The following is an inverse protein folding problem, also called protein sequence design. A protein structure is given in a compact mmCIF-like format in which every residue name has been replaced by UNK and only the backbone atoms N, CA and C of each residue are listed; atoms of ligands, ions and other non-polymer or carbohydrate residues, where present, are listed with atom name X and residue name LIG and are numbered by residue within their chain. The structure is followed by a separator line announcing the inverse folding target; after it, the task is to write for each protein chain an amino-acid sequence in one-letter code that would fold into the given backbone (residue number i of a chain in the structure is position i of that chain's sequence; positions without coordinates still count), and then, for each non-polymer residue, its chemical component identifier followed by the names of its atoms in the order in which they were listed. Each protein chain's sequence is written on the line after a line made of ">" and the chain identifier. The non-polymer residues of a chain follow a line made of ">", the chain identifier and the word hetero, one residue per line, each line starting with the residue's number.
data_IF_707137584206
#
_entry.id   IF_707137584206
#
_cell.length_a   1.000
_cell.length_b   1.000
_cell.length_c   1.000
_cell.angle_alpha   90.00
_cell.angle_beta   90.00
_cell.angle_gamma   90.00
#
_symmetry.space_group_name_H-M   'P 1'
#
loop_
_entity.id
_entity.type
_entity.pdbx_description
1 polymer ?
#
# COMPACT_ATOMS: atom_id res chain seq x y z
N UNK A 1 2.94 -9.25 11.24
CA UNK A 1 3.98 -9.06 11.53
C UNK A 1 4.08 -7.28 12.66
N UNK A 2 3.91 -6.74 12.28
CA UNK A 2 3.60 -5.20 13.05
C UNK A 2 2.54 -5.70 14.64
N UNK A 3 1.44 -6.33 14.10
CA UNK A 3 0.58 -6.72 15.80
C UNK A 3 1.33 -7.70 16.65
N UNK A 4 2.22 -8.54 16.30
CA UNK A 4 3.10 -8.67 17.16
C UNK A 4 4.18 -8.24 17.91
N UNK A 5 4.92 -7.73 17.02
CA UNK A 5 5.95 -6.20 17.60
C UNK A 5 5.04 -5.72 18.66
N UNK A 6 3.92 -5.27 18.09
CA UNK A 6 3.07 -4.89 18.64
C UNK A 6 2.60 -5.06 20.23
N UNK A 7 2.46 -5.78 20.40
CA UNK A 7 1.86 -7.32 21.54
C UNK A 7 3.48 -7.16 22.75
N UNK A 8 4.23 -7.82 21.93
CA UNK A 8 5.72 -7.82 22.43
C UNK A 8 5.98 -7.33 23.83
N UNK A 9 5.80 -5.31 23.06
CA UNK A 9 5.59 -4.21 24.16
C UNK A 9 4.66 -2.59 23.60
N UNK A 10 3.73 -3.01 24.00
CA UNK A 10 2.51 -2.26 23.39
C UNK A 10 2.94 -0.38 23.71
N UNK A 11 3.81 -0.44 25.07
CA UNK A 11 4.31 0.84 25.40
C UNK A 11 4.83 1.56 24.87
N UNK A 12 5.89 0.06 24.02
CA UNK A 12 7.35 1.17 24.13
C UNK A 12 6.72 0.94 21.92
N UNK A 13 6.07 0.08 21.83
CA UNK A 13 5.88 -0.05 20.16
C UNK A 13 4.15 0.42 19.62
N UNK A 14 4.15 1.71 20.64
CA UNK A 14 2.72 2.63 20.54
C UNK A 14 2.97 3.49 19.17
N UNK A 15 3.83 3.66 18.52
CA UNK A 15 4.06 4.18 17.13
C UNK A 15 5.41 3.21 16.37
N UNK A 16 4.90 3.79 14.77
CA UNK A 16 5.89 3.17 13.91
C UNK A 16 6.99 3.67 14.10
N UNK A 17 7.36 4.81 14.29
CA UNK A 17 8.77 5.25 14.56
C UNK A 17 9.58 4.02 15.63
N UNK A 18 9.46 3.86 16.71
CA UNK A 18 10.10 3.03 17.53
C UNK A 18 10.48 1.77 17.43
N UNK A 19 9.52 1.68 16.23
CA UNK A 19 9.87 0.18 15.96
C UNK A 19 10.74 0.14 15.05
N UNK A 20 10.93 0.68 13.81
CA UNK A 20 11.88 0.71 12.76
C UNK A 20 13.04 1.30 13.97
N UNK A 21 13.15 2.27 14.27
CA UNK A 21 14.57 3.11 14.85
C UNK A 21 15.45 1.54 15.43
N UNK A 22 14.36 0.80 16.71
CA UNK A 22 15.14 -0.33 17.09
C UNK A 22 15.67 -1.18 16.03
N UNK A 23 14.63 -1.34 14.90
CA UNK A 23 15.41 -2.56 13.99
C UNK A 23 16.41 -1.93 12.88
N UNK A 24 16.52 -0.28 12.96
CA UNK A 24 17.48 0.59 12.31
C UNK A 24 19.00 0.34 13.08
N UNK A 25 18.79 0.32 14.16
CA UNK A 25 20.04 0.43 15.28
C UNK A 25 20.54 -1.30 15.27
N UNK A 26 19.47 -1.92 15.75
CA UNK A 26 19.84 -3.40 15.45
C UNK A 26 20.61 -3.95 14.07
N UNK A 27 20.26 -3.26 12.96
CA UNK A 27 20.84 -3.68 11.77
C UNK A 27 19.71 -5.03 10.90
N UNK A 28 18.42 -4.73 11.58
CA UNK A 28 17.85 -5.57 10.85
C UNK A 28 16.95 -5.22 10.41
N UNK A 29 16.79 -4.38 10.19
CA UNK A 29 15.36 -3.27 9.62
C UNK A 29 15.59 -4.43 8.03
N UNK A 30 16.02 -4.13 6.98
CA UNK A 30 16.33 -4.72 5.71
C UNK A 30 16.22 -6.32 5.77
N UNK A 31 15.84 -7.12 6.71
CA UNK A 31 15.77 -8.69 6.62
C UNK A 31 14.21 -8.71 6.10
N UNK A 32 13.35 -9.69 5.54
CA UNK A 32 12.75 -10.34 4.85
C UNK A 32 11.54 -10.62 6.29
N UNK A 33 12.48 -10.92 7.40
CA UNK A 33 11.91 -11.14 8.77
C UNK A 33 11.13 -9.96 9.46
N UNK A 34 11.61 -8.83 9.14
CA UNK A 34 11.53 -7.74 9.99
C UNK A 34 10.38 -7.19 10.07
N UNK A 35 9.78 -5.84 10.81
CA UNK A 35 8.93 -5.30 10.88
C UNK A 35 8.85 -4.03 9.90
N UNK A 36 10.10 -3.41 9.83
CA UNK A 36 10.67 -2.19 9.02
C UNK A 36 10.59 -2.51 7.61
N UNK A 37 10.56 -4.25 7.54
CA UNK A 37 10.38 -4.56 5.44
C UNK A 37 9.22 -4.70 5.33
N UNK A 38 8.22 -4.70 6.30
CA UNK A 38 6.71 -5.17 6.13
C UNK A 38 6.05 -3.99 6.61
N UNK A 39 6.27 -2.93 7.07
CA UNK A 39 5.46 -1.34 6.83
C UNK A 39 6.22 -1.32 5.76
N UNK A 40 7.38 -0.64 5.19
CA UNK A 40 7.87 -0.41 3.61
C UNK A 40 7.04 -0.91 3.01
N UNK A 41 6.70 -2.19 2.69
CA UNK A 41 5.71 -2.73 1.71
C UNK A 41 4.48 -2.60 1.82
N UNK A 42 3.47 -2.62 2.85
CA UNK A 42 2.34 -2.23 3.33
C UNK A 42 2.36 -0.85 2.67
N UNK A 43 2.92 0.14 3.39
CA UNK A 43 2.42 1.54 2.58
C UNK A 43 2.89 1.77 0.84
N UNK A 44 3.64 0.61 0.46
CA UNK A 44 3.81 1.02 -1.25
C UNK A 44 2.36 -0.17 -1.54
N UNK A 45 1.95 -0.65 -1.24
CA UNK A 45 0.42 -1.38 -1.52
C UNK A 45 -0.45 -0.88 -0.97
N UNK A 46 -0.96 -0.14 0.03
CA UNK A 46 -1.61 1.10 0.28
C UNK A 46 -1.50 2.21 -0.41
N UNK A 47 -0.56 3.06 -1.15
CA UNK A 47 -0.13 3.81 -2.35
C UNK A 47 -0.94 2.94 -3.48
N UNK A 48 -0.99 1.79 -3.94
CA UNK A 48 -1.75 0.97 -4.93
C UNK A 48 -2.98 1.48 -4.63
N UNK A 49 -3.79 1.37 -3.37
CA UNK A 49 -4.71 1.04 -3.41
C UNK A 49 -5.81 2.01 -3.44
N UNK A 50 -4.94 3.50 -2.50
CA UNK A 50 -5.37 4.98 -2.91
C UNK A 50 -5.52 5.34 -4.29
N UNK A 51 -4.52 5.04 -4.92
CA UNK A 51 -4.58 5.23 -6.70
C UNK A 51 -4.98 4.80 -7.42
N UNK A 52 -5.78 3.54 -7.09
CA UNK A 52 -6.94 2.64 -7.64
C UNK A 52 -7.76 3.32 -7.35
N UNK A 53 -8.55 3.30 -6.04
CA UNK A 53 -10.08 4.09 -5.59
C UNK A 53 -10.18 5.67 -6.38
N UNK A 54 -8.84 5.92 -6.85
CA UNK A 54 -8.69 7.67 -7.41
C UNK A 54 -8.91 7.12 -9.13
N UNK A 55 -8.60 6.83 -8.87
CA UNK A 55 -8.60 6.07 -10.67
C UNK A 55 -10.24 5.61 -10.81
N UNK A 56 -10.47 4.68 -9.87
CA UNK A 56 -11.99 4.28 -10.64
C UNK A 56 -13.21 5.99 -10.00
N UNK A 57 -12.23 6.79 -9.48
CA UNK A 57 -13.62 8.27 -9.00
C UNK A 57 -13.26 8.97 -10.61
N UNK A 58 -12.06 9.04 -11.02
CA UNK A 58 -11.89 9.89 -11.82
C UNK A 58 -11.89 8.92 -13.80
N UNK A 59 -12.40 8.04 -13.36
CA UNK A 59 -12.71 7.27 -15.06
C UNK A 59 -13.57 6.59 -15.15
N UNK A 60 -14.59 6.83 -15.11
CA UNK A 60 -15.34 5.97 -14.73
C UNK A 60 -15.74 5.55 -16.23
N UNK A 61 -15.14 5.81 -16.69
CA UNK A 61 -15.18 4.74 -18.32
C UNK A 61 -14.48 3.96 -18.02
N UNK A 62 -13.25 3.90 -17.06
CA UNK A 62 -12.03 2.65 -17.22
C UNK A 62 -12.64 1.27 -16.78
N UNK A 63 -12.68 0.46 -17.40
CA UNK A 63 -12.85 -1.21 -17.00
C UNK A 63 -11.90 -1.15 -15.89
N UNK A 64 -12.16 -2.53 -15.17
CA UNK A 64 -11.18 -2.57 -13.72
C UNK A 64 -9.87 -2.85 -14.16
N UNK A 65 -10.02 -3.51 -15.06
CA UNK A 65 -8.17 -3.99 -15.26
C UNK A 65 -7.50 -2.56 -16.04
N UNK A 66 -7.69 -1.51 -16.57
CA UNK A 66 -7.06 -0.57 -16.74
C UNK A 66 -7.14 0.45 -15.28
N UNK A 67 -7.98 0.57 -14.68
CA UNK A 67 -7.88 0.89 -13.51
C UNK A 67 -6.88 0.56 -12.23
N UNK A 68 -6.80 -0.74 -12.54
CA UNK A 68 -5.89 -1.77 -11.42
C UNK A 68 -4.11 -1.41 -12.26
N UNK A 69 -4.32 -1.56 -13.48
CA UNK A 69 -2.83 -1.37 -14.21
C UNK A 69 -2.20 -0.37 -14.22
N UNK A 70 -2.76 1.14 -13.98
CA UNK A 70 -2.24 2.54 -14.47
C UNK A 70 -1.81 2.57 -13.05
N UNK A 71 -2.62 2.31 -11.73
CA UNK A 71 -2.32 2.42 -10.64
C UNK A 71 -1.27 1.36 -10.19
N UNK A 72 -0.93 -0.19 -10.54
CA UNK A 72 0.34 -0.62 -10.52
C UNK A 72 1.42 0.54 -10.79
N UNK A 73 1.23 0.50 -12.39
CA UNK A 73 2.78 1.29 -13.06
C UNK A 73 3.20 2.55 -12.19
N UNK A 74 2.10 3.35 -11.79
CA UNK A 74 2.54 4.13 -11.03
C UNK A 74 2.73 4.36 -9.48
N UNK A 75 3.05 3.04 -8.79
CA UNK A 75 2.79 2.97 -7.37
C UNK A 75 3.92 1.47 -7.24
N UNK A 76 3.55 0.63 -6.98
CA UNK A 76 4.30 -0.94 -7.08
C UNK A 76 5.34 -1.25 -7.97
N UNK A 77 4.90 -0.78 -9.60
CA UNK A 77 5.47 -1.56 -10.18
C UNK A 77 7.52 -1.37 -9.77
N UNK A 78 7.67 0.00 -10.16
CA UNK A 78 9.08 0.22 -9.84
C UNK A 78 9.69 -0.81 -8.61
N UNK A 79 9.27 -1.25 -7.39
CA UNK A 79 9.78 -2.11 -6.29
C UNK A 79 9.49 -3.49 -7.10
N UNK A 80 8.71 -3.89 -7.64
CA UNK A 80 8.53 -5.19 -7.69
C UNK A 80 9.65 -6.37 -9.15
N UNK A 81 10.31 -7.00 -8.60
CA UNK A 81 10.86 -7.89 -9.27
C UNK A 81 10.19 -8.64 -10.79
N UNK A 82 10.90 -8.93 -12.23
CA UNK A 82 10.46 -9.26 -13.02
C UNK A 82 9.25 -10.44 -12.76
N UNK A 83 9.71 -11.58 -11.76
CA UNK A 83 8.53 -12.28 -11.61
C UNK A 83 7.18 -11.58 -11.02
N UNK A 84 7.22 -10.81 -10.03
CA UNK A 84 6.16 -10.02 -9.50
C UNK A 84 5.50 -8.87 -10.47
N UNK A 85 5.96 -8.33 -11.35
CA UNK A 85 5.42 -7.93 -12.69
C UNK A 85 4.84 -9.19 -13.79
N UNK A 86 5.67 -10.08 -13.89
CA UNK A 86 4.62 -11.55 -14.39
C UNK A 86 3.72 -11.62 -14.18
N UNK A 87 3.61 -11.94 -12.66
CA UNK A 87 2.12 -12.95 -12.11
C UNK A 87 0.87 -11.50 -12.16
N UNK A 88 1.48 -9.94 -12.38
CA UNK A 88 0.48 -9.23 -12.01
C UNK A 88 0.00 -9.01 -13.54
N UNK A 89 0.52 -9.21 -14.34
CA UNK A 89 -0.02 -9.19 -15.54
C UNK A 89 -1.42 -10.19 -15.84
N UNK A 90 -0.64 -11.64 -15.60
CA UNK A 90 -2.08 -12.69 -15.49
C UNK A 90 -3.31 -12.20 -14.45
N UNK A 91 -2.71 -12.04 -13.75
CA UNK A 91 -3.82 -12.09 -12.25
C UNK A 91 -4.87 -11.06 -12.83
N UNK A 92 -4.17 -9.93 -13.23
CA UNK A 92 -5.20 -8.55 -13.54
C UNK A 92 -6.17 -8.76 -14.69
N UNK A 93 -5.87 -10.22 -15.49
CA UNK A 93 -7.09 -10.66 -16.82
C UNK A 93 -8.09 -11.91 -15.80
N UNK A 94 -7.57 -11.46 -14.39
CA UNK A 94 -9.06 -12.31 -13.72
C UNK A 94 -9.61 -11.27 -12.74
N UNK A 95 -9.69 -9.67 -12.94
CA UNK A 95 -9.91 -8.78 -12.07
C UNK A 95 -11.41 -8.68 -12.32
N UNK A 96 -12.49 -8.27 -11.12
CA UNK A 96 -13.92 -8.52 -11.78
C UNK A 96 -14.22 -7.30 -12.37
N UNK A 97 -15.54 -7.73 -13.02
CA UNK A 97 -16.52 -6.78 -13.45
C UNK A 97 -16.48 -5.26 -12.67
N UNK A 98 -16.24 -4.25 -13.19
CA UNK A 98 -16.46 -3.10 -12.78
C UNK A 98 -17.46 -2.73 -12.15
N UNK A 99 -18.50 -3.08 -12.49
CA UNK A 99 -19.68 -2.59 -12.21
C UNK A 99 -20.25 -3.43 -10.97
N UNK A 100 -20.05 -4.63 -11.10
CA UNK A 100 -19.85 -5.82 -9.84
C UNK A 100 -19.19 -5.34 -8.24
N UNK A 101 -17.82 -4.80 -8.89
CA UNK A 101 -17.19 -4.58 -7.63
C UNK A 101 -17.66 -3.33 -7.01
N UNK A 102 -18.00 -2.29 -7.93
CA UNK A 102 -18.69 -1.17 -7.59
C UNK A 102 -20.07 -1.32 -6.33
N UNK A 103 -20.66 -1.96 -7.25
CA UNK A 103 -22.05 -2.63 -6.56
C UNK A 103 -21.55 -3.34 -5.38
N UNK A 104 -20.52 -3.95 -5.17
CA UNK A 104 -20.28 -4.84 -3.83
C UNK A 104 -19.62 -4.28 -2.67
N UNK A 105 -19.10 -3.23 -2.70
CA UNK A 105 -18.86 -1.75 -1.98
C UNK A 105 -19.55 -1.10 -1.73
N UNK A 106 -20.47 -0.99 -1.79
CA UNK A 106 -22.01 0.15 -2.00
C UNK A 106 -22.94 0.13 -3.10
N UNK A 107 -22.20 0.78 -3.93
CA UNK A 107 -22.71 0.80 -5.12
C UNK A 107 -23.40 2.05 -5.43
N UNK A 108 -23.47 3.21 -4.02
CA UNK A 108 -24.05 4.38 -4.58
C UNK A 108 -23.27 5.45 -4.70
N UNK A 109 -24.15 6.74 -4.67
CA UNK A 109 -23.34 7.98 -4.76
C UNK A 109 -22.75 8.11 -3.31
N UNK A 110 -23.03 8.34 -2.40
CA UNK A 110 -22.52 7.94 -1.20
C UNK A 110 -21.02 7.41 -0.91
N UNK A 111 -21.13 6.18 -1.10
CA UNK A 111 -19.87 5.55 -1.16
C UNK A 111 -18.62 6.17 -1.99
N UNK A 112 -18.36 6.61 -3.39
CA UNK A 112 -18.06 7.73 -3.90
C UNK A 112 -17.42 8.85 -2.96
N UNK A 113 -18.30 9.43 -2.39
CA UNK A 113 -17.61 10.66 -1.60
C UNK A 113 -16.76 9.83 -0.17
N UNK A 114 -17.21 8.56 -0.37
CA UNK A 114 -16.39 8.07 1.18
C UNK A 114 -15.14 7.51 0.78
N UNK A 115 -15.28 7.08 -0.54
CA UNK A 115 -13.89 6.90 -1.25
C UNK A 115 -12.77 7.80 -1.57
N UNK A 116 -13.52 9.15 -1.73
CA UNK A 116 -13.21 10.20 -1.93
C UNK A 116 -12.38 10.82 -0.60
N UNK A 117 -12.79 10.75 0.19
CA UNK A 117 -12.54 11.04 1.59
C UNK A 117 -11.10 10.04 2.12
N UNK A 118 -10.92 8.68 1.98
CA UNK A 118 -10.47 7.57 2.61
C UNK A 118 -9.26 8.02 1.20
N UNK A 119 -9.13 8.28 0.10
CA UNK A 119 -8.31 8.93 -0.17
C UNK A 119 -7.73 10.05 -0.21
N UNK A 120 -8.15 11.33 0.19
CA UNK A 120 -7.49 12.33 1.18
C UNK A 120 -6.85 12.09 2.01
N UNK A 121 -7.89 11.50 3.07
CA UNK A 121 -7.18 11.21 4.55
C UNK A 121 -5.93 10.24 4.66
N UNK A 122 -6.35 9.48 3.67
CA UNK A 122 -5.23 8.21 4.05
C UNK A 122 -3.79 8.44 3.14
N UNK A 123 -3.96 9.41 1.91
CA UNK A 123 -2.41 9.94 1.62
C UNK A 123 -1.94 11.00 2.54
N UNK A 124 -2.64 11.41 3.24
CA UNK A 124 -1.79 12.12 4.27
C UNK A 124 -1.03 11.51 5.20
N UNK A 125 -1.67 10.54 5.38
CA UNK A 125 -1.31 9.31 6.38
C UNK A 125 -0.06 8.61 6.15
N UNK A 126 -0.16 8.37 4.70
CA UNK A 126 0.60 7.34 4.06
C UNK A 126 2.32 8.50 3.44
N UNK A 127 2.07 9.87 3.42
CA UNK A 127 3.00 10.25 3.10
C UNK A 127 3.93 10.83 4.38
N UNK A 128 3.08 10.66 5.59
CA UNK A 128 3.76 11.05 6.95
C UNK A 128 4.58 9.59 7.00
N UNK A 129 4.00 8.81 7.00
CA UNK A 129 4.53 7.32 6.96
C UNK A 129 5.87 7.05 5.85
N UNK A 130 6.47 7.46 4.68
CA UNK A 130 7.00 7.19 3.66
C UNK A 130 8.26 8.56 4.17
N UNK A 131 8.17 9.62 5.37
CA UNK A 131 8.94 10.83 5.76
C UNK A 131 9.52 9.67 6.45
N UNK A 132 8.79 9.52 7.23
CA UNK A 132 9.63 8.69 8.62
C UNK A 132 10.22 7.97 8.18
N UNK A 133 9.98 6.43 6.97
CA UNK A 133 10.83 6.10 6.44
C UNK A 133 11.74 6.28 5.93
N UNK A 134 11.92 7.30 5.25
CA UNK A 134 13.10 7.65 4.50
C UNK A 134 13.95 8.85 5.50
N UNK A 135 13.59 9.08 6.43
CA UNK A 135 14.42 9.68 7.66
C UNK A 135 15.02 7.95 8.41
N UNK A 136 14.87 7.17 8.01
CA UNK A 136 15.70 6.21 8.42
C UNK A 136 16.74 5.32 7.41
N UNK A 137 16.24 5.98 6.22
CA UNK A 137 17.04 5.28 4.78
C UNK A 137 16.39 3.94 4.72
N UNK A 138 15.35 3.02 4.74
CA UNK A 138 14.53 2.09 4.58
C UNK A 138 13.79 2.38 3.39
N UNK A 139 13.43 3.35 3.13
CA UNK A 139 12.43 3.69 1.88
C UNK A 139 12.49 2.82 0.40
N UNK A 140 14.24 2.71 0.25
CA UNK A 140 14.54 2.26 -1.01
C UNK A 140 14.91 0.11 -1.03
N UNK A 141 14.40 -0.04 0.24
CA UNK A 141 14.13 -1.44 0.07
C UNK A 141 13.73 -2.35 -0.74
N UNK A 142 14.49 -2.98 -1.54
CA UNK A 142 13.77 -4.09 -2.51
C UNK A 142 12.86 -5.33 -2.30
N UNK A 143 12.85 -5.97 -2.95
CA UNK A 143 11.99 -7.23 -3.04
C UNK A 143 12.87 -7.99 -2.70
N UNK A 144 12.64 -9.42 -1.69
CA UNK A 144 13.38 -10.56 -1.58
C UNK A 144 13.98 -10.85 -2.87
#
# INVERSE_FOLDING_TARGET
>A
KLELKYASNPSKYSNLCTMTKEEVDSKIARSSSSCTNALVWLNRAMDFMVQFFRNLLEHPEWSMAQACTDSYKRTLKKWHGWMAISTFKVLIKLAPDRKKFMCSIGGSVEINAEIENLCRTFASVLEENHKILASFGVDDIKTP
#
